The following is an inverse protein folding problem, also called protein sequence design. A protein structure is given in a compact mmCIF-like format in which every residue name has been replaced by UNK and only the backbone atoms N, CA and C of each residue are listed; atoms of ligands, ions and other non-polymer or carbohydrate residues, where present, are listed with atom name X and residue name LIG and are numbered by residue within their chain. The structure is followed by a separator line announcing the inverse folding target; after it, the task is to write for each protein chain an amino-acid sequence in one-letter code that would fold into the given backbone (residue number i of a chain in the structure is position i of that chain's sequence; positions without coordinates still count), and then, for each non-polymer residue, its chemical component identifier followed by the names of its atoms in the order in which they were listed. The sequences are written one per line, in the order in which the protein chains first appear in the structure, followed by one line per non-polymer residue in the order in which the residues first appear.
data_IF_294082439827
#
_entry.id   IF_294082439827
#
_cell.length_a   1.000
_cell.length_b   1.000
_cell.length_c   1.000
_cell.angle_alpha   90.00
_cell.angle_beta   90.00
_cell.angle_gamma   90.00
#
_symmetry.space_group_name_H-M   'P 1'
#
loop_
_entity.id
_entity.type
_entity.pdbx_description
1 polymer ?
#
# COMPACT_ATOMS: atom_id res chain seq x y z
N UNK A 1 10.01 3.25 -13.42
CA UNK A 1 8.82 2.89 -12.68
C UNK A 1 7.58 3.51 -13.13
N UNK A 2 6.54 3.28 -13.64
CA UNK A 2 5.63 4.46 -13.14
C UNK A 2 4.87 4.11 -12.22
N UNK A 3 5.25 5.38 -11.31
CA UNK A 3 4.23 5.01 -9.93
C UNK A 3 2.65 5.95 -10.45
N UNK A 4 1.56 4.92 -10.12
CA UNK A 4 0.46 5.41 -9.81
C UNK A 4 -0.37 4.60 -9.58
N UNK A 5 -1.67 5.11 -9.08
CA UNK A 5 -2.54 4.78 -8.23
C UNK A 5 -2.97 3.23 -8.48
N UNK A 6 -3.50 2.59 -9.74
CA UNK A 6 -3.71 1.23 -10.05
C UNK A 6 -2.51 0.38 -9.72
N UNK A 7 -0.95 1.03 -10.19
CA UNK A 7 0.18 0.24 -9.57
C UNK A 7 0.15 -0.36 -8.05
N UNK A 8 -0.08 1.39 -7.55
CA UNK A 8 0.23 0.96 -6.10
C UNK A 8 -0.75 0.30 -5.60
N UNK A 9 -2.22 0.52 -6.03
CA UNK A 9 -3.17 -0.83 -5.32
C UNK A 9 -3.12 -2.43 -5.48
N UNK A 10 -2.42 -2.31 -6.74
CA UNK A 10 -2.49 -3.76 -7.33
C UNK A 10 -1.10 -3.92 -6.12
N UNK A 11 -0.02 -3.40 -5.98
CA UNK A 11 0.91 -4.16 -5.04
C UNK A 11 0.72 -4.14 -3.69
N UNK A 12 -0.16 -2.86 -2.85
CA UNK A 12 -0.79 -3.31 -2.00
C UNK A 12 -1.76 -4.53 -1.84
N UNK A 13 -2.90 -4.45 -2.63
CA UNK A 13 -3.10 -6.26 -2.76
C UNK A 13 -2.42 -7.51 -2.64
N UNK A 14 -1.45 -7.62 -3.32
CA UNK A 14 -0.50 -8.38 -2.89
C UNK A 14 0.16 -8.67 -1.49
N UNK A 15 0.74 -7.82 -1.10
CA UNK A 15 1.31 -7.56 0.53
C UNK A 15 0.21 -8.08 1.02
N UNK A 16 -0.92 -7.26 1.12
CA UNK A 16 -2.59 -7.45 1.95
C UNK A 16 -2.11 -9.10 2.01
N UNK A 17 -2.44 -9.55 0.99
CA UNK A 17 -3.00 -10.76 1.19
C UNK A 17 -1.97 -11.97 1.87
N UNK A 18 -0.79 -11.52 1.64
CA UNK A 18 0.63 -11.98 2.61
C UNK A 18 0.36 -12.00 4.37
N UNK A 19 -0.10 -10.62 4.23
CA UNK A 19 -0.06 -10.27 5.62
C UNK A 19 -1.35 -10.87 6.10
N UNK A 20 -2.20 -10.67 5.59
CA UNK A 20 -3.71 -11.44 6.09
C UNK A 20 -3.67 -12.52 6.47
N UNK A 21 -2.85 -13.50 5.70
CA UNK A 21 -2.27 -15.30 5.91
C UNK A 21 -1.41 -14.93 7.34
N UNK A 22 -0.18 -14.22 7.30
CA UNK A 22 0.57 -14.25 8.09
C UNK A 22 0.59 -14.21 9.37
N UNK A 23 -0.93 -13.50 9.73
CA UNK A 23 -1.64 -12.46 10.84
C UNK A 23 -2.59 -13.29 10.95
N UNK A 24 -3.22 -14.52 10.36
CA UNK A 24 -4.33 -14.94 10.70
C UNK A 24 -5.61 -14.19 10.24
N UNK A 25 -5.71 -13.05 9.79
CA UNK A 25 -6.75 -12.08 9.36
C UNK A 25 -7.65 -12.91 8.48
N UNK A 26 -8.78 -12.39 7.71
CA UNK A 26 -9.91 -12.51 7.23
C UNK A 26 -8.77 -12.15 5.29
N UNK A 27 -8.43 -12.83 4.90
CA UNK A 27 -7.81 -12.35 3.91
C UNK A 27 -8.82 -11.71 2.63
N UNK A 28 -10.05 -12.05 2.44
CA UNK A 28 -11.16 -11.76 1.47
C UNK A 28 -11.12 -10.08 1.91
N UNK A 29 -11.46 -9.61 3.35
CA UNK A 29 -11.64 -8.14 3.60
C UNK A 29 -10.49 -7.48 3.89
N UNK A 30 -9.13 -7.92 4.05
CA UNK A 30 -8.12 -7.49 3.75
C UNK A 30 -8.08 -7.05 2.53
N UNK A 31 -8.03 -7.81 1.45
CA UNK A 31 -7.70 -7.41 -0.01
C UNK A 31 -9.12 -6.40 -0.52
N UNK A 32 -10.08 -6.60 -0.40
CA UNK A 32 -11.33 -5.60 -0.64
C UNK A 32 -10.76 -4.39 -0.02
N UNK A 33 -10.07 -3.90 1.20
CA UNK A 33 -9.73 -2.76 1.90
C UNK A 33 -8.52 -2.42 0.97
N UNK A 34 -7.31 -3.41 0.92
CA UNK A 34 -6.44 -2.60 -0.33
C UNK A 34 -6.38 -2.64 -1.48
N UNK A 35 -7.72 -3.12 -2.11
CA UNK A 35 -8.00 -2.49 -3.76
C UNK A 35 -9.22 -1.70 -4.07
N UNK A 36 -10.02 -0.83 -2.89
CA UNK A 36 -10.52 0.08 -2.65
C UNK A 36 -10.36 1.27 -1.89
N UNK A 37 -9.11 1.17 -1.16
CA UNK A 37 -8.69 2.39 -0.17
C UNK A 37 -8.58 3.65 -1.10
N UNK A 38 -8.08 3.36 -2.47
CA UNK A 38 -7.42 4.65 -2.75
C UNK A 38 -8.59 5.00 -3.93
N UNK A 39 -9.80 4.49 -3.86
CA UNK A 39 -10.53 4.45 -5.06
C UNK A 39 -11.53 5.55 -5.43
N UNK A 40 -11.49 7.16 -4.14
CA UNK A 40 -11.73 7.82 -4.13
C UNK A 40 -11.13 9.05 -4.89
N UNK A 41 -9.42 8.64 -5.00
CA UNK A 41 -8.46 9.36 -5.84
C UNK A 41 -8.75 9.73 -6.97
N UNK A 42 -9.29 8.59 -7.93
CA UNK A 42 -9.59 8.97 -9.56
C UNK A 42 -10.77 9.93 -9.70
N UNK A 43 -11.43 10.60 -8.21
CA UNK A 43 -12.14 12.02 -8.80
C UNK A 43 -11.50 13.30 -7.98
N UNK A 44 -10.46 12.94 -6.84
CA UNK A 44 -9.76 13.73 -5.75
C UNK A 44 -8.31 14.52 -6.47
N UNK A 45 -7.42 13.26 -7.02
CA UNK A 45 -6.43 13.00 -7.15
C UNK A 45 -5.28 12.40 -5.84
N UNK A 46 -3.90 11.66 -6.16
CA UNK A 46 -3.67 11.83 -5.01
C UNK A 46 -3.09 12.67 -4.43
N UNK A 47 -2.95 12.89 -3.24
CA UNK A 47 -3.13 13.94 -2.53
C UNK A 47 -1.62 13.77 -1.52
N UNK A 48 -0.79 14.12 -1.92
CA UNK A 48 0.57 14.42 -1.38
C UNK A 48 0.43 14.67 0.30
N UNK A 49 1.68 15.10 0.78
CA UNK A 49 1.69 15.49 1.63
C UNK A 49 1.52 17.41 1.40
N UNK A 50 2.08 17.53 0.77
CA UNK A 50 2.09 19.32 0.55
C UNK A 50 0.27 19.77 0.38
N UNK A 51 -0.07 18.75 -0.21
CA UNK A 51 -1.65 19.27 -0.79
C UNK A 51 -2.19 18.97 1.03
N UNK A 52 -1.85 18.29 1.56
CA UNK A 52 -3.09 17.90 2.72
C UNK A 52 -2.93 19.19 3.54
N UNK A 53 -1.52 19.78 3.54
CA UNK A 53 -2.07 21.17 4.46
C UNK A 53 -3.31 22.60 3.81
N UNK A 54 -3.49 22.11 2.77
CA UNK A 54 -3.80 23.17 1.84
C UNK A 54 -5.32 22.73 0.81
N UNK A 55 -5.31 21.51 1.07
CA UNK A 55 -6.78 21.20 0.01
C UNK A 55 -7.43 19.95 0.91
N UNK A 56 -8.72 20.21 1.39
CA UNK A 56 -9.90 19.00 1.89
C UNK A 56 -10.70 18.35 0.88
N UNK A 57 -9.95 17.17 0.68
CA UNK A 57 -10.75 16.24 0.19
C UNK A 57 -12.30 15.63 1.43
N UNK A 58 -13.27 15.71 0.52
CA UNK A 58 -14.57 15.18 1.10
C UNK A 58 -15.02 13.56 1.10
N UNK A 59 -13.87 12.77 1.45
CA UNK A 59 -13.72 11.37 0.93
C UNK A 59 -15.14 10.51 1.45
N UNK A 60 -15.96 10.70 2.44
CA UNK A 60 -17.00 10.02 2.47
C UNK A 60 -18.05 9.99 1.67
N UNK A 61 -18.15 11.66 1.25
CA UNK A 61 -18.71 12.06 -0.12
C UNK A 61 -18.85 11.62 -1.37
N UNK A 62 -17.33 11.23 -1.70
CA UNK A 62 -17.09 11.07 -2.99
C UNK A 62 -16.89 9.46 -2.98
N UNK A 63 -16.80 8.56 -2.12
CA UNK A 63 -17.12 7.37 -1.98
C UNK A 63 -18.56 7.04 -2.27
N UNK A 64 -19.86 7.68 -1.86
CA UNK A 64 -20.51 7.64 -1.66
C UNK A 64 -21.04 8.00 -3.22
N UNK A 65 -20.88 9.05 -3.71
CA UNK A 65 -21.06 9.62 -5.02
C UNK A 65 -20.49 8.64 -5.95
N UNK A 66 -19.61 8.02 -5.77
CA UNK A 66 -18.39 7.21 -6.96
C UNK A 66 -19.36 5.45 -6.64
N UNK A 67 -19.91 5.25 -5.66
CA UNK A 67 -20.63 3.77 -5.78
C UNK A 67 -22.21 4.29 -5.89
N UNK A 68 -22.64 5.29 -6.29
CA UNK A 68 -24.15 5.36 -6.44
C UNK A 68 -24.70 4.91 -7.56
N UNK A 69 -26.10 4.35 -7.44
CA UNK A 69 -26.44 3.32 -8.49
C UNK A 69 -25.86 1.89 -8.74
N UNK A 70 -25.16 1.29 -7.89
CA UNK A 70 -23.97 0.27 -8.12
C UNK A 70 -25.06 -1.33 -7.19
N UNK A 71 -25.32 -1.80 -7.61
CA UNK A 71 -26.29 -3.00 -6.85
C UNK A 71 -25.63 -3.30 -5.71
N UNK A 72 -23.95 -3.50 -5.22
CA UNK A 72 -23.01 -3.51 -4.16
C UNK A 72 -22.32 -3.00 -3.44
N UNK A 73 -23.21 -1.33 -3.93
CA UNK A 73 -22.86 -0.05 -2.90
C UNK A 73 -22.43 0.19 -1.55
N UNK A 74 -23.83 -0.97 -0.99
CA UNK A 74 -23.76 -0.87 0.38
C UNK A 74 -22.34 -2.01 0.79
N UNK A 75 -21.99 -2.78 0.18
CA UNK A 75 -20.72 -3.59 0.69
C UNK A 75 -19.58 -2.96 0.90
N UNK A 76 -19.55 -2.11 -0.10
CA UNK A 76 -18.19 -1.45 -0.53
C UNK A 76 -18.10 -0.37 0.20
N UNK A 77 -19.69 0.69 0.46
CA UNK A 77 -19.10 1.91 1.68
C UNK A 77 -18.76 0.84 2.41
N UNK A 78 -19.20 -0.08 3.35
CA UNK A 78 -19.07 -0.78 4.62
C UNK A 78 -17.31 -1.08 4.56
N UNK A 79 -16.95 -1.98 3.62
CA UNK A 79 -15.36 -1.74 3.83
C UNK A 79 -14.62 -0.45 4.00
N UNK A 80 -14.84 -0.12 2.79
CA UNK A 80 -14.49 1.43 3.00
C UNK A 80 -14.53 2.29 4.14
N UNK A 81 -15.45 2.43 4.87
CA UNK A 81 -16.03 2.83 5.84
C UNK A 81 -15.28 2.28 7.49
N UNK A 82 -14.95 0.86 7.36
CA UNK A 82 -14.40 0.69 8.16
C UNK A 82 -12.88 0.10 7.98
N UNK A 83 -11.99 0.50 6.82
CA UNK A 83 -10.94 0.61 6.58
C UNK A 83 -10.84 2.02 7.44
N UNK A 84 -11.16 3.05 7.08
CA UNK A 84 -11.10 4.39 7.27
C UNK A 84 -10.88 4.54 9.26
N UNK A 85 -11.58 3.86 9.71
CA UNK A 85 -11.59 3.77 11.06
C UNK A 85 -10.49 3.48 12.02
N UNK A 86 -9.80 2.65 10.96
CA UNK A 86 -8.68 1.64 11.37
C UNK A 86 -8.60 1.18 12.72
N UNK A 87 -10.21 0.33 13.07
CA UNK A 87 -9.78 -0.56 14.33
C UNK A 87 -10.13 -2.01 13.82
N UNK A 88 -10.24 -2.86 13.11
CA UNK A 88 -10.11 -3.95 12.90
C UNK A 88 -8.53 -4.56 12.58
N UNK A 89 -8.34 -5.69 12.58
CA UNK A 89 -7.49 -6.10 12.41
C UNK A 89 -6.90 -5.86 10.82
N UNK A 90 -8.22 -6.60 10.23
CA UNK A 90 -8.15 -6.30 8.86
C UNK A 90 -7.66 -5.10 8.31
N UNK A 91 -8.38 -3.86 8.70
CA UNK A 91 -8.09 -2.25 8.27
C UNK A 91 -6.56 -2.29 8.49
N UNK A 92 -6.07 -2.19 9.76
CA UNK A 92 -4.55 -2.21 10.59
C UNK A 92 -3.61 -2.94 9.35
N UNK A 93 -4.05 -4.28 9.06
CA UNK A 93 -3.03 -5.15 8.03
C UNK A 93 -3.23 -4.54 6.86
N UNK A 94 -4.19 -4.06 5.81
CA UNK A 94 -4.67 -2.86 4.86
C UNK A 94 -4.31 -1.86 4.94
N UNK A 95 -3.53 -1.05 5.73
CA UNK A 95 -2.68 -0.32 5.89
C UNK A 95 -1.10 -0.23 6.25
N UNK A 96 -1.21 -1.13 6.90
CA UNK A 96 0.69 -1.82 6.80
C UNK A 96 1.23 -1.86 5.62
N UNK A 97 0.18 -2.41 4.77
CA UNK A 97 0.21 -2.97 3.05
C UNK A 97 0.50 -1.91 2.24
N UNK A 98 -0.38 -0.79 2.71
CA UNK A 98 0.02 0.53 2.03
C UNK A 98 1.46 1.38 2.52
N UNK A 99 1.54 1.20 3.66
CA UNK A 99 2.70 1.91 4.08
C UNK A 99 4.32 1.14 3.67
N UNK A 100 4.16 -0.18 3.63
CA UNK A 100 4.85 -0.80 2.93
C UNK A 100 5.51 -1.15 1.18
N UNK A 101 4.48 -0.80 0.83
CA UNK A 101 4.50 -0.30 -0.61
C UNK A 101 5.16 0.99 -0.89
N UNK A 102 4.68 2.02 -0.18
CA UNK A 102 5.92 2.55 -0.03
C UNK A 102 6.84 3.01 0.45
N UNK A 103 7.30 1.99 1.46
CA UNK A 103 8.52 1.68 1.83
C UNK A 103 8.96 1.22 0.46
N UNK A 104 8.90 0.32 -0.24
CA UNK A 104 9.46 -0.63 -1.37
C UNK A 104 9.66 0.46 -2.43
N UNK A 105 8.92 1.88 -2.76
CA UNK A 105 9.08 2.21 -4.27
C UNK A 105 9.90 3.53 -3.60
N UNK A 106 9.78 4.12 -2.54
CA UNK A 106 11.05 4.55 -1.82
C UNK A 106 12.20 4.11 -2.03
N UNK A 107 12.75 2.68 -1.85
CA UNK A 107 13.85 2.00 -1.75
C UNK A 107 14.03 1.89 -3.24
N UNK A 108 13.17 1.76 -4.21
CA UNK A 108 13.25 1.68 -5.88
C UNK A 108 13.89 2.67 -6.19
N UNK A 109 13.57 3.88 -5.67
CA UNK A 109 13.79 5.25 -6.10
C UNK A 109 15.09 5.62 -5.42
N UNK A 110 15.42 5.15 -4.37
CA UNK A 110 16.94 5.54 -3.69
C UNK A 110 18.18 4.64 -4.43
N UNK A 111 17.57 3.59 -4.77
CA UNK A 111 18.42 2.83 -5.39
C UNK A 111 18.76 3.13 -7.24
N UNK A 112 17.64 3.89 -7.22
CA UNK A 112 17.95 4.50 -8.79
C UNK A 112 18.62 5.99 -8.90
N UNK A 113 18.66 6.72 -7.29
CA UNK A 113 19.58 7.50 -7.25
C UNK A 113 19.23 8.77 -6.51
N UNK A 114 17.62 8.55 -6.48
CA UNK A 114 16.59 9.55 -6.08
C UNK A 114 17.18 9.98 -4.34
N UNK A 115 18.06 11.23 -4.27
CA UNK A 115 18.58 11.68 -2.85
C UNK A 115 17.44 12.01 -2.06
N UNK A 116 16.05 11.88 -2.52
CA UNK A 116 15.02 12.60 -1.92
C UNK A 116 14.70 11.60 -1.34
N UNK A 117 14.33 10.37 -1.88
CA UNK A 117 13.94 8.98 -1.37
C UNK A 117 14.62 8.23 -0.89
N UNK A 118 16.09 8.33 -0.45
CA UNK A 118 17.15 8.28 0.58
C UNK A 118 17.24 8.80 1.62
N UNK A 119 17.00 10.14 1.23
CA UNK A 119 16.47 10.92 2.60
C UNK A 119 15.25 10.65 3.97
N UNK A 120 14.09 10.29 2.54
CA UNK A 120 12.84 9.88 3.29
C UNK A 120 12.97 8.32 3.94
N UNK A 121 13.33 7.89 3.75
CA UNK A 121 14.27 6.30 4.02
C UNK A 121 14.82 6.43 5.32
N UNK A 122 15.47 7.75 5.31
CA UNK A 122 16.66 7.76 6.55
C UNK A 122 15.62 7.54 8.46
N UNK A 123 16.27 6.67 9.20
CA UNK A 123 15.82 6.95 10.42
C UNK A 123 14.90 5.48 10.69
N UNK A 124 13.46 5.59 11.43
CA UNK A 124 12.75 4.89 11.69
C UNK A 124 11.34 5.07 11.49
N UNK A 125 11.01 6.50 11.44
CA UNK A 125 9.62 6.80 11.35
C UNK A 125 8.98 6.00 10.39
N UNK A 126 9.21 5.57 9.51
CA UNK A 126 8.42 4.72 8.39
C UNK A 126 7.54 3.27 9.27
N UNK A 127 8.69 2.46 9.91
CA UNK A 127 8.35 1.81 10.48
C UNK A 127 7.83 1.70 11.51
N UNK A 128 7.86 2.91 12.12
CA UNK A 128 7.20 3.22 13.47
C UNK A 128 5.31 3.42 13.50
N UNK A 129 5.45 3.48 12.26
CA UNK A 129 3.94 3.80 11.68
C UNK A 129 3.06 2.69 11.43
N UNK A 130 3.78 1.49 11.48
CA UNK A 130 3.33 0.03 10.87
C UNK A 130 2.91 -0.32 12.31
N UNK A 131 1.50 -1.32 12.01
CA UNK A 131 1.14 -1.65 13.05
C UNK A 131 1.55 -3.12 13.65
N UNK A 132 1.55 -4.19 12.78
CA UNK A 132 1.88 -5.58 13.10
C UNK A 132 3.63 -5.61 13.11
N UNK A 133 3.34 -6.63 14.07
CA UNK A 133 5.19 -7.10 13.91
C UNK A 133 5.41 -7.65 12.67
N UNK A 134 5.06 -8.53 11.88
CA UNK A 134 5.21 -8.74 10.85
C UNK A 134 5.61 -7.88 9.37
N UNK A 135 4.60 -6.89 9.48
CA UNK A 135 5.03 -5.55 8.83
C UNK A 135 6.36 -5.19 8.85
N UNK A 136 6.66 -4.40 10.19
CA UNK A 136 7.70 -4.12 11.22
C UNK A 136 9.18 -4.99 9.96
N UNK A 137 9.19 -6.39 10.72
CA UNK A 137 9.74 -7.00 10.09
C UNK A 137 10.21 -6.78 8.47
N UNK A 138 9.24 -7.47 7.90
CA UNK A 138 8.90 -6.91 6.48
C UNK A 138 10.00 -5.31 5.89
N UNK A 139 9.39 -4.37 6.37
CA UNK A 139 10.19 -3.29 6.43
C UNK A 139 11.54 -3.18 6.50
N UNK A 140 11.77 -3.71 7.74
CA UNK A 140 13.58 -3.70 7.65
C UNK A 140 13.91 -4.23 6.90
N UNK A 141 13.92 -5.69 5.98
CA UNK A 141 14.57 -6.41 5.43
C UNK A 141 14.20 -5.84 3.88
N UNK A 142 13.21 -5.26 3.31
CA UNK A 142 13.08 -3.95 2.02
C UNK A 142 14.30 -3.05 2.15
N UNK A 143 14.31 -2.69 3.51
CA UNK A 143 15.49 -1.00 3.45
C UNK A 143 16.85 -2.16 3.63
N UNK A 144 17.18 -3.10 4.34
CA UNK A 144 18.72 -3.60 4.32
C UNK A 144 18.70 -4.60 2.44
N UNK A 145 18.29 -4.39 2.22
CA UNK A 145 18.06 -5.56 0.36
C UNK A 145 18.66 -4.64 -0.42
N UNK A 146 18.86 -5.26 -1.56
CA UNK A 146 18.74 -4.13 -3.03
C UNK A 146 17.61 -4.74 -3.75
N UNK A 147 16.63 -3.71 -4.13
CA UNK A 147 15.45 -4.24 -4.99
C UNK A 147 15.90 -5.39 -6.14
N UNK A 148 17.03 -5.27 -6.63
CA UNK A 148 17.46 -5.95 -7.26
C UNK A 148 17.83 -7.60 -7.01
N UNK A 149 17.66 -8.02 -5.80
CA UNK A 149 18.47 -9.21 -5.34
C UNK A 149 17.78 -10.48 -5.79
N UNK A 150 16.13 -9.93 -5.83
CA UNK A 150 15.38 -11.58 -5.62
C UNK A 150 15.64 -12.17 -6.82
N UNK A 151 16.67 -11.38 -8.30
CA UNK A 151 17.37 -12.72 -9.37
C UNK A 151 18.27 -13.14 -9.56
N UNK A 152 18.82 -11.99 -8.54
CA UNK A 152 20.38 -13.20 -8.23
C UNK A 152 20.51 -13.87 -7.50
N UNK A 153 19.49 -14.49 -6.02
CA UNK A 153 19.68 -14.79 -5.87
C UNK A 153 19.12 -16.15 -6.27
N UNK A 154 18.19 -16.04 -7.54
CA UNK A 154 16.99 -17.11 -8.02
C UNK A 154 18.06 -18.20 -9.27
N UNK A 155 18.93 -17.75 -8.90
CA UNK A 155 19.73 -18.35 -10.03
C UNK A 155 19.75 -18.07 -11.34
N UNK A 156 19.18 -16.69 -11.68
CA UNK A 156 18.45 -16.26 -12.98
C UNK A 156 19.80 -16.64 -13.69
N UNK A 157 19.40 -16.91 -15.01
CA UNK A 157 20.73 -17.19 -15.83
C UNK A 157 19.84 -16.54 -17.33
N UNK A 158 20.94 -15.91 -17.99
CA UNK A 158 20.63 -15.06 -19.42
C UNK A 158 20.14 -16.14 -20.56
N UNK A 159 20.35 -17.02 -20.31
CA UNK A 159 19.71 -18.30 -21.11
C UNK A 159 17.87 -18.44 -21.37
N UNK A 160 17.77 -18.12 -22.06
CA UNK A 160 15.70 -18.74 -22.16
C UNK A 160 15.71 -19.98 -22.17
N UNK A 161 15.27 -20.64 -21.23
CA UNK A 161 14.48 -21.80 -21.22
C UNK A 161 14.21 -21.92 -22.68
N UNK A 162 14.53 -22.76 -23.13
CA UNK A 162 13.72 -23.52 -24.22
C UNK A 162 13.03 -24.57 -24.25
#
# INVERSE_FOLDING_TARGET
MSDNISSHSYRVTAIGWFLAKLEKADPYKVVMMCLFHDAGEARTGDQNWVNKKYVKTFENEVVKDQLSGIPIAGELLKITGEYEKRESLEAKLAKDADLLDQILLLKEYAWQGNQEASSWLKGDVHIKRLFSKTAKQIAKEIISQKPSDWWYHSGWTSDRRK
#
